data_IF_588997853675
#
_entry.id   IF_588997853675
#
_cell.length_a   1.000
_cell.length_b   1.000
_cell.length_c   1.000
_cell.angle_alpha   90.00
_cell.angle_beta   90.00
_cell.angle_gamma   90.00
#
_symmetry.space_group_name_H-M   'P 1'
#
loop_
_entity.id
_entity.type
_entity.pdbx_description
1 polymer ?
#
# COMPACT_ATOMS: atom_id res chain seq x y z
N UNK A 1 3.53 26.11 -6.64
CA UNK A 1 4.04 25.45 -5.94
C UNK A 1 4.13 24.32 -6.38
N UNK A 2 4.04 24.03 -6.44
CA UNK A 2 4.35 22.28 -6.55
C UNK A 2 3.35 21.55 -6.24
N UNK A 3 3.49 20.55 -6.04
CA UNK A 3 2.46 19.69 -5.59
C UNK A 3 3.00 18.76 -4.09
N UNK A 4 2.16 19.09 -3.23
CA UNK A 4 2.16 18.40 -2.03
C UNK A 4 2.34 16.62 -1.91
N UNK A 5 3.38 16.23 -1.09
CA UNK A 5 2.83 15.12 -0.63
C UNK A 5 2.16 15.01 0.04
N UNK A 6 1.15 13.72 0.14
CA UNK A 6 0.34 13.63 1.17
C UNK A 6 1.44 13.17 2.67
N UNK A 7 0.44 14.34 3.77
CA UNK A 7 1.04 14.06 4.84
C UNK A 7 1.49 12.12 5.69
N UNK A 8 2.29 12.32 6.37
CA UNK A 8 2.49 10.72 6.84
C UNK A 8 1.04 10.53 7.89
N UNK A 9 0.62 11.14 8.35
CA UNK A 9 -0.68 11.29 9.26
C UNK A 9 -2.14 10.82 8.46
N UNK A 10 -1.77 11.42 7.30
CA UNK A 10 -2.96 10.94 6.10
C UNK A 10 -2.61 9.47 5.40
N UNK A 11 -1.43 9.17 5.36
CA UNK A 11 -1.02 7.74 4.46
C UNK A 11 -0.86 6.90 5.46
N UNK A 12 -0.54 7.00 6.79
CA UNK A 12 -0.32 5.72 7.51
C UNK A 12 -0.88 6.39 8.96
N UNK A 13 -2.30 6.49 9.13
CA UNK A 13 -2.55 7.54 10.11
C UNK A 13 -2.07 6.46 11.83
N UNK A 14 -2.04 5.05 11.61
CA UNK A 14 -1.85 4.26 12.57
C UNK A 14 -0.48 4.10 12.57
N UNK A 15 0.50 4.37 11.97
CA UNK A 15 2.14 4.22 11.88
C UNK A 15 1.96 2.51 11.93
N UNK A 16 1.22 1.85 10.74
CA UNK A 16 1.28 0.33 10.70
C UNK A 16 2.72 0.09 9.22
N UNK A 17 2.69 0.84 8.68
CA UNK A 17 3.97 0.76 7.88
C UNK A 17 4.98 1.18 8.26
N UNK A 18 5.14 2.27 8.74
CA UNK A 18 5.92 2.50 9.79
C UNK A 18 7.04 1.35 10.81
N UNK A 19 5.60 0.99 11.39
CA UNK A 19 5.91 0.02 11.76
C UNK A 19 6.53 -1.67 11.68
N UNK A 20 6.83 -1.56 10.13
CA UNK A 20 7.25 -2.92 9.64
C UNK A 20 8.58 -2.42 9.31
N UNK A 21 8.85 -1.41 9.09
CA UNK A 21 10.43 -1.17 8.77
C UNK A 21 11.04 -0.92 10.06
N UNK A 22 10.66 -0.81 11.34
CA UNK A 22 11.13 -0.91 12.01
C UNK A 22 11.23 -2.45 12.95
N UNK A 23 10.76 -3.34 12.35
CA UNK A 23 11.01 -4.86 12.73
C UNK A 23 11.88 -5.50 12.10
N UNK A 24 12.74 -5.52 12.64
CA UNK A 24 13.95 -6.89 11.64
C UNK A 24 13.42 -7.88 11.83
N UNK A 25 13.69 -8.73 10.43
CA UNK A 25 13.25 -9.95 10.33
C UNK A 25 11.78 -10.33 9.43
N UNK A 26 11.18 -8.86 9.69
CA UNK A 26 10.10 -9.26 9.39
C UNK A 26 9.77 -9.64 7.74
N UNK A 27 8.49 -11.04 8.01
CA UNK A 27 8.46 -11.92 6.90
C UNK A 27 7.77 -11.03 6.12
N UNK A 28 7.76 -11.86 4.86
CA UNK A 28 6.56 -11.33 3.89
C UNK A 28 4.87 -11.20 4.08
N UNK A 29 4.65 -12.77 5.06
CA UNK A 29 3.53 -12.55 5.49
C UNK A 29 2.97 -11.56 6.46
N UNK A 30 3.97 -11.19 7.49
CA UNK A 30 4.20 -10.50 8.39
C UNK A 30 3.41 -8.86 7.78
N UNK A 31 4.13 -8.45 7.04
CA UNK A 31 3.77 -7.33 5.65
C UNK A 31 2.77 -7.21 4.96
N UNK A 32 2.30 -8.46 4.81
CA UNK A 32 1.24 -8.57 3.66
C UNK A 32 -0.26 -8.18 4.98
N UNK A 33 0.04 -8.79 6.07
CA UNK A 33 -0.73 -8.63 7.34
C UNK A 33 -1.33 -6.80 7.92
N UNK A 34 0.26 -6.69 8.04
CA UNK A 34 0.13 -4.79 8.06
C UNK A 34 -0.32 -4.14 7.02
N UNK A 35 0.36 -4.81 5.64
CA UNK A 35 -0.14 -3.82 4.81
C UNK A 35 -2.02 -3.83 4.45
N UNK A 36 -2.57 -5.23 4.74
CA UNK A 36 -4.15 -4.87 4.80
C UNK A 36 -4.71 -4.23 5.70
N UNK A 37 -4.40 -4.44 7.13
CA UNK A 37 -4.25 -3.14 8.22
C UNK A 37 -4.07 -1.98 7.67
N UNK A 38 -3.08 -2.04 7.41
CA UNK A 38 -2.84 -0.36 6.08
C UNK A 38 -3.92 0.06 5.73
N UNK A 39 -4.46 -0.66 4.80
CA UNK A 39 -5.24 -0.27 3.43
C UNK A 39 -6.48 -0.20 4.44
N UNK A 40 -6.76 -0.67 5.44
CA UNK A 40 -8.40 -0.76 6.07
C UNK A 40 -8.50 0.10 7.58
N UNK A 41 -7.05 1.21 7.98
CA UNK A 41 -6.67 1.91 8.25
C UNK A 41 -7.27 3.18 7.84
N UNK A 42 -7.01 3.59 6.21
CA UNK A 42 -6.92 4.90 5.54
C UNK A 42 -8.86 5.44 6.02
N UNK A 43 -8.62 6.75 6.43
CA UNK A 43 -9.68 7.66 6.70
C UNK A 43 -10.46 7.43 5.20
N UNK A 44 -12.08 7.71 5.13
CA UNK A 44 -12.26 8.31 3.81
C UNK A 44 -12.19 8.93 3.29
N UNK A 45 -12.00 9.20 2.00
CA UNK A 45 -11.55 10.62 1.43
C UNK A 45 -10.19 10.44 0.71
N UNK A 46 -9.71 9.64 1.93
CA UNK A 46 -7.81 9.60 1.29
C UNK A 46 -7.98 8.38 0.19
N UNK A 47 -6.86 9.00 -0.82
CA UNK A 47 -6.57 8.44 -1.70
C UNK A 47 -5.89 7.10 -1.96
N UNK A 48 -5.44 5.93 -2.10
CA UNK A 48 -5.12 4.89 -1.59
C UNK A 48 -3.47 4.98 -2.37
N UNK A 49 -4.03 5.70 -3.13
CA UNK A 49 -2.27 5.54 -4.55
C UNK A 49 -1.84 6.52 -4.31
N UNK A 50 -2.00 7.84 -3.64
CA UNK A 50 -1.53 8.80 -3.39
C UNK A 50 -1.07 8.47 -1.72
N UNK A 51 -1.77 7.64 -0.95
CA UNK A 51 -0.73 7.20 -0.01
C UNK A 51 0.48 6.17 0.05
N UNK A 52 -0.10 5.07 -0.88
CA UNK A 52 1.15 4.73 -1.34
C UNK A 52 2.50 5.34 -1.97
N UNK A 53 2.61 6.26 -3.00
CA UNK A 53 3.23 6.92 -3.32
C UNK A 53 4.28 7.76 -2.07
N UNK A 54 3.17 8.44 -1.18
CA UNK A 54 3.95 9.38 -0.03
C UNK A 54 4.72 8.09 0.59
N UNK A 55 4.30 6.92 0.80
CA UNK A 55 4.65 5.95 1.84
C UNK A 55 5.75 5.17 0.94
N UNK A 56 5.60 4.84 0.03
CA UNK A 56 7.04 4.99 -0.79
C UNK A 56 8.48 5.88 -0.59
N UNK A 57 7.24 6.90 -0.84
CA UNK A 57 8.89 7.82 -1.38
C UNK A 57 10.26 7.96 -0.28
N UNK A 58 8.65 7.62 1.27
CA UNK A 58 9.07 7.96 2.53
C UNK A 58 10.23 6.79 3.26
N UNK A 59 9.86 5.62 2.67
CA UNK A 59 10.38 4.43 3.72
C UNK A 59 10.99 3.72 2.34
N UNK A 60 10.59 3.46 1.19
CA UNK A 60 10.92 2.54 0.37
C UNK A 60 12.23 2.81 -0.22
N UNK A 61 12.80 3.90 -0.47
CA UNK A 61 13.72 4.56 -1.41
C UNK A 61 15.13 3.65 -0.22
N UNK A 62 15.90 3.39 -1.02
CA UNK A 62 17.44 2.52 -0.55
C UNK A 62 16.88 1.29 0.73
N UNK A 63 15.13 0.97 0.15
CA UNK A 63 15.25 -0.29 0.95
C UNK A 63 14.22 -1.36 -0.08
N UNK A 64 14.94 -1.22 -1.52
CA UNK A 64 14.18 -2.04 -2.40
C UNK A 64 14.27 -3.85 -1.99
N UNK A 65 14.83 -4.20 -1.49
CA UNK A 65 14.99 -5.58 -0.73
C UNK A 65 13.81 -6.02 0.43
N UNK A 66 13.27 -4.93 0.96
CA UNK A 66 12.25 -4.80 2.11
C UNK A 66 10.96 -5.37 1.80
N UNK A 67 10.44 -6.78 2.44
CA UNK A 67 9.42 -7.12 1.95
C UNK A 67 8.02 -6.16 1.54
N UNK A 68 7.98 -4.99 2.97
CA UNK A 68 7.19 -4.21 2.63
C UNK A 68 6.91 -2.72 1.21
N UNK A 69 8.32 -2.76 1.33
CA UNK A 69 8.71 -2.03 0.13
C UNK A 69 8.00 -2.80 -1.32
N UNK A 70 8.63 -3.93 -1.46
CA UNK A 70 8.10 -4.87 -2.62
C UNK A 70 6.57 -4.71 -2.37
N UNK A 71 5.55 -5.16 -1.74
CA UNK A 71 4.07 -5.04 -1.91
C UNK A 71 3.77 -3.79 -1.81
N UNK A 72 3.99 -3.09 -1.57
CA UNK A 72 3.55 -1.34 -2.12
C UNK A 72 3.82 -1.03 -3.10
N UNK A 73 4.90 -1.53 -4.00
CA UNK A 73 5.41 -1.32 -5.02
C UNK A 73 4.56 -1.84 -6.29
N UNK A 74 4.22 -3.09 -5.65
CA UNK A 74 3.51 -3.77 -6.49
C UNK A 74 2.24 -3.62 -6.45
N UNK A 75 1.75 -2.89 -5.24
CA UNK A 75 0.15 -2.47 -4.99
C UNK A 75 0.05 -1.64 -6.20
N UNK A 76 1.14 -0.49 -6.23
CA UNK A 76 0.89 1.09 -6.72
C UNK A 76 1.02 0.65 -8.45
N UNK A 77 1.50 -0.29 -8.72
CA UNK A 77 1.80 -0.66 -9.96
C UNK A 77 0.44 -1.84 -10.56
N UNK A 78 -0.33 -1.99 -9.98
CA UNK A 78 -1.42 -2.99 -10.46
C UNK A 78 -2.35 -2.06 -11.31
N UNK A 79 -2.98 -2.70 -11.84
CA UNK A 79 -3.97 -2.15 -12.84
C UNK A 79 -5.18 -1.69 -11.50
N UNK A 80 -5.58 -0.94 -11.19
CA UNK A 80 -6.65 -0.43 -10.82
C UNK A 80 -7.85 -1.08 -11.46
N UNK A 81 -8.47 -1.75 -11.11
CA UNK A 81 -9.68 -1.99 -11.60
C UNK A 81 -10.87 -2.36 -11.03
N UNK A 82 -11.87 -2.14 -10.88
CA UNK A 82 -12.02 -2.38 -9.97
C UNK A 82 -13.56 -2.55 -10.28
N UNK A 83 -13.75 -2.86 -10.45
CA UNK A 83 -14.47 -2.86 -10.94
C UNK A 83 -14.75 -3.97 -11.18
N UNK A 84 -14.84 -4.42 -11.17
CA UNK A 84 -14.25 -4.95 -11.47
C UNK A 84 -14.69 -5.83 -11.25
N UNK A 85 -15.16 -5.80 -11.73
CA UNK A 85 -14.77 -6.86 -11.60
C UNK A 85 -15.29 -6.96 -11.01
N UNK A 86 -15.23 -7.38 -10.66
CA UNK A 86 -15.78 -7.89 -11.30
C UNK A 86 -15.97 -8.93 -11.64
N UNK A 87 -16.79 -9.07 -11.56
CA UNK A 87 -16.78 -9.64 -11.79
C UNK A 87 -16.79 -10.38 -12.31
N UNK A 88 -16.78 -10.54 -12.57
CA UNK A 88 -17.03 -11.14 -12.77
C UNK A 88 -16.23 -12.02 -13.30
N UNK A 89 -16.59 -12.22 -13.20
CA UNK A 89 -16.44 -12.36 -13.98
C UNK A 89 -16.27 -12.92 -13.78
N UNK A 90 -16.28 -13.25 -13.65
CA UNK A 90 -15.96 -13.52 -13.55
C UNK A 90 -15.70 -14.21 -14.19
N UNK A 91 -16.01 -14.18 -14.54
CA UNK A 91 -16.20 -14.82 -14.77
C UNK A 91 -15.42 -15.63 -15.24
N UNK A 92 -15.54 -15.26 -15.88
CA UNK A 92 -15.52 -15.69 -15.91
C UNK A 92 -15.10 -16.02 -16.17
N UNK A 93 -15.23 -16.60 -16.48
CA UNK A 93 -14.90 -16.72 -16.82
C UNK A 93 -14.49 -17.59 -16.93
N UNK A 94 -14.61 -17.62 -17.31
CA UNK A 94 -14.50 -18.05 -17.23
C UNK A 94 -14.31 -18.46 -17.69
N UNK A 95 -14.73 -18.64 -17.70
CA UNK A 95 -14.63 -18.40 -17.89
C UNK A 95 -14.10 -18.64 -18.00
#
# INVERSE_FOLDING_TARGET
MGRRVMDLSEADPKGLVRESYAMEGISEAECKSIFIDWALSLKAGINPIGALRALIAQYALGRDDHPMSLLMTQALLAPSDPKRRGGRRGRHAAL
#
